data_IF_537373904645
#
_entry.id   IF_537373904645
#
_cell.length_a   1.000
_cell.length_b   1.000
_cell.length_c   1.000
_cell.angle_alpha   90.00
_cell.angle_beta   90.00
_cell.angle_gamma   90.00
#
_symmetry.space_group_name_H-M   'P 1'
#
loop_
_entity.id
_entity.type
_entity.pdbx_description
1 polymer ?
#
# COMPACT_ATOMS: atom_id res chain seq x y z
N UNK A 1 -8.81 -21.02 0.08
CA UNK A 1 -10.48 -20.62 1.17
C UNK A 1 -9.74 -19.59 2.22
N UNK A 2 -10.99 -18.82 2.59
CA UNK A 2 -9.93 -17.43 3.91
C UNK A 2 -9.47 -17.94 4.83
N UNK A 3 -8.52 -17.46 5.98
CA UNK A 3 -8.75 -18.04 6.90
C UNK A 3 -9.31 -16.75 7.54
N UNK A 4 -9.77 -17.31 8.72
CA UNK A 4 -11.04 -16.89 9.81
C UNK A 4 -9.89 -16.18 10.99
N UNK A 5 -8.63 -16.98 11.46
CA UNK A 5 -7.48 -15.81 12.29
C UNK A 5 -7.15 -14.87 11.51
N UNK A 6 -6.91 -15.02 10.31
CA UNK A 6 -5.72 -14.03 9.87
C UNK A 6 -6.68 -12.59 10.04
N UNK A 7 -6.08 -11.85 10.53
CA UNK A 7 -5.71 -10.44 11.05
C UNK A 7 -5.76 -9.64 10.10
N UNK A 8 -6.66 -8.71 9.46
CA UNK A 8 -6.57 -7.56 8.69
C UNK A 8 -5.41 -7.18 8.78
N UNK A 9 -4.45 -6.60 7.69
CA UNK A 9 -3.23 -6.33 7.99
C UNK A 9 -3.23 -4.78 7.80
N UNK A 10 -3.26 -3.60 8.89
CA UNK A 10 -3.56 -2.74 8.86
C UNK A 10 -2.40 -1.58 7.96
N UNK A 11 -2.32 -0.47 7.69
CA UNK A 11 -1.50 0.52 7.05
C UNK A 11 0.19 0.27 7.80
N UNK A 12 0.20 0.14 9.14
CA UNK A 12 1.40 0.06 9.80
C UNK A 12 2.07 -1.53 9.66
N UNK A 13 1.15 -2.74 9.78
CA UNK A 13 1.55 -4.28 9.53
C UNK A 13 1.97 -4.00 7.71
N UNK A 14 1.25 -3.31 7.04
CA UNK A 14 1.44 -3.32 5.91
C UNK A 14 3.35 -2.54 5.67
N UNK A 15 3.51 -1.76 6.51
CA UNK A 15 4.81 -0.44 6.37
C UNK A 15 5.70 -1.43 7.07
N UNK A 16 5.74 -2.65 8.00
CA UNK A 16 6.56 -3.38 8.39
C UNK A 16 6.92 -4.52 7.14
N UNK A 17 5.80 -4.97 6.69
CA UNK A 17 5.84 -6.28 5.51
C UNK A 17 6.89 -5.60 4.59
N UNK A 18 6.80 -4.27 4.03
CA UNK A 18 7.34 -3.61 3.28
C UNK A 18 8.84 -3.55 3.30
N UNK A 19 9.47 -3.78 5.07
CA UNK A 19 10.71 -3.70 4.99
C UNK A 19 11.50 -4.83 4.55
N UNK A 20 10.79 -5.91 4.73
CA UNK A 20 11.19 -7.15 4.53
C UNK A 20 11.02 -7.73 2.85
N UNK A 21 10.11 -7.10 2.26
CA UNK A 21 9.95 -6.82 0.24
C UNK A 21 11.45 -6.07 0.28
N UNK A 22 11.90 -5.10 0.60
CA UNK A 22 13.19 -4.40 0.32
C UNK A 22 14.63 -5.30 0.64
N UNK A 23 14.63 -6.16 1.34
CA UNK A 23 15.44 -7.04 1.80
C UNK A 23 15.55 -8.16 0.41
N UNK A 24 14.25 -8.91 0.03
CA UNK A 24 14.37 -9.69 -0.89
C UNK A 24 14.13 -9.09 -2.68
N UNK A 25 13.92 -8.11 -2.62
CA UNK A 25 13.57 -7.45 -3.61
C UNK A 25 14.31 -5.42 -3.67
N UNK A 26 15.90 -5.99 -4.41
CA UNK A 26 17.00 -4.49 -3.66
C UNK A 26 16.21 -3.51 -4.35
N UNK A 27 15.37 -3.63 -5.61
CA UNK A 27 14.86 -2.36 -6.75
C UNK A 27 14.34 -1.66 -5.91
N UNK A 28 13.15 -1.95 -5.06
CA UNK A 28 12.39 -1.37 -4.26
C UNK A 28 12.99 -0.21 -3.34
N UNK A 29 14.19 -0.22 -2.93
CA UNK A 29 14.91 0.22 -2.49
C UNK A 29 15.32 1.56 -3.26
N UNK A 30 15.26 1.32 -4.78
CA UNK A 30 15.44 2.53 -5.71
C UNK A 30 14.23 3.49 -5.57
N UNK A 31 13.43 2.92 -5.25
CA UNK A 31 12.35 3.96 -5.35
C UNK A 31 11.98 4.16 -4.10
N UNK A 32 11.38 5.59 -4.47
CA UNK A 32 10.87 6.33 -3.49
C UNK A 32 10.18 5.75 -2.16
N UNK A 33 10.90 6.34 -0.81
CA UNK A 33 10.02 5.47 0.19
C UNK A 33 8.37 5.77 0.87
N UNK A 34 8.19 7.11 0.36
CA UNK A 34 7.28 7.76 0.68
C UNK A 34 5.66 7.54 0.05
N UNK A 35 6.37 7.04 -1.12
CA UNK A 35 5.76 6.64 -2.42
C UNK A 35 5.35 5.30 -1.73
N UNK A 36 5.85 4.52 -1.94
CA UNK A 36 5.96 2.80 -1.46
C UNK A 36 4.74 2.93 -0.08
N UNK A 37 5.40 3.90 0.63
CA UNK A 37 4.08 3.53 2.08
C UNK A 37 3.03 4.46 2.06
N UNK A 38 2.44 5.58 1.17
CA UNK A 38 1.36 6.03 0.53
C UNK A 38 0.90 4.84 -0.29
N UNK A 39 1.29 4.04 -1.27
CA UNK A 39 0.48 2.57 -1.64
C UNK A 39 0.07 1.69 -0.90
N UNK A 40 0.85 1.97 0.14
CA UNK A 40 0.47 0.90 1.06
C UNK A 40 -0.84 1.59 1.89
N UNK A 41 -0.95 2.82 2.40
CA UNK A 41 -1.93 3.64 3.33
C UNK A 41 -3.24 3.48 2.25
N UNK A 42 -3.07 3.30 0.59
CA UNK A 42 -4.17 3.03 0.22
C UNK A 42 -4.85 1.69 -0.19
N UNK A 43 -3.78 1.10 0.02
CA UNK A 43 -4.22 -0.32 -0.18
C UNK A 43 -5.10 -0.99 1.44
N UNK A 44 -4.57 -0.70 2.43
CA UNK A 44 -5.40 -0.35 4.05
C UNK A 44 -6.57 0.34 3.53
N UNK A 45 -6.87 1.22 3.16
CA UNK A 45 -7.77 1.92 3.79
C UNK A 45 -9.00 1.52 2.57
N UNK A 46 -8.49 1.08 1.38
CA UNK A 46 -9.64 0.90 0.29
C UNK A 46 -10.17 -1.15 0.97
N UNK A 47 -9.09 -1.69 1.47
CA UNK A 47 -9.42 -3.79 2.18
C UNK A 47 -10.27 -3.14 3.37
N UNK A 48 -10.57 -1.88 4.02
CA UNK A 48 -10.98 -1.28 5.20
C UNK A 48 -12.44 -1.19 5.14
N UNK A 49 -12.51 -0.13 4.37
CA UNK A 49 -14.18 0.02 3.56
C UNK A 49 -14.74 -1.34 2.82
N UNK A 50 -14.03 -2.02 2.11
CA UNK A 50 -14.40 -3.17 1.75
C UNK A 50 -14.73 -4.06 3.16
N UNK A 51 -13.87 -4.55 3.95
CA UNK A 51 -14.49 -5.09 5.01
C UNK A 51 -15.53 -4.68 5.76
N UNK A 52 -16.12 -3.39 5.70
CA UNK A 52 -16.91 -2.91 6.70
C UNK A 52 -18.54 -2.58 5.32
N UNK A 53 -18.14 -3.34 4.20
CA UNK A 53 -19.27 -3.36 3.33
C UNK A 53 -19.54 -1.78 2.74
N UNK A 54 -18.56 -0.94 3.05
CA UNK A 54 -18.75 0.81 2.49
C UNK A 54 -18.66 0.80 0.72
N UNK A 55 -17.74 0.02 0.46
CA UNK A 55 -17.33 -0.10 -1.07
C UNK A 55 -16.95 -2.19 -1.56
N UNK A 56 -16.92 -1.57 -2.81
CA UNK A 56 -16.83 -2.99 -3.81
C UNK A 56 -15.50 -3.50 -3.54
N UNK A 57 -15.51 -4.54 -3.88
CA UNK A 57 -14.01 -5.26 -3.58
C UNK A 57 -12.73 -4.66 -4.33
N UNK A 58 -11.69 -3.79 -3.52
CA UNK A 58 -10.67 -2.79 -4.56
C UNK A 58 -10.28 -3.35 -5.52
N UNK A 59 -9.85 -2.41 -6.13
CA UNK A 59 -9.09 -2.62 -7.53
C UNK A 59 -8.01 -2.09 -7.42
N UNK A 60 -7.29 -2.13 -8.83
CA UNK A 60 -5.93 -0.88 -9.31
C UNK A 60 -6.35 -0.44 -9.57
N UNK A 61 -5.70 1.18 -9.25
CA UNK A 61 -5.94 2.03 -10.41
C UNK A 61 -5.57 1.83 -11.61
N UNK A 62 -6.87 2.46 -12.96
CA UNK A 62 -6.42 2.47 -14.17
C UNK A 62 -5.44 3.55 -14.62
N UNK A 63 -4.56 3.38 -15.72
CA UNK A 63 -3.65 4.38 -16.14
C UNK A 63 -4.68 5.69 -16.78
N UNK A 64 -5.63 4.96 -16.95
CA UNK A 64 -6.45 6.12 -18.00
C UNK A 64 -6.64 7.41 -17.96
N UNK A 65 -6.39 8.33 -16.80
CA UNK A 65 -5.86 10.14 -16.43
C UNK A 65 -4.95 10.60 -15.87
N UNK A 66 -4.37 10.79 -16.35
CA UNK A 66 -2.82 11.72 -15.65
C UNK A 66 -3.05 11.81 -14.07
N UNK A 67 -2.87 10.35 -13.92
CA UNK A 67 -2.24 10.14 -11.98
C UNK A 67 -1.04 10.66 -12.02
N UNK A 68 -0.72 11.61 -11.37
CA UNK A 68 0.72 11.90 -10.80
C UNK A 68 1.07 10.92 -10.15
N UNK A 69 2.91 10.90 -10.22
CA UNK A 69 3.55 10.17 -9.01
C UNK A 69 3.03 10.96 -7.50
N UNK A 70 2.75 10.37 -6.83
CA UNK A 70 2.84 11.19 -5.19
C UNK A 70 3.71 10.51 -4.41
N UNK A 71 5.12 11.92 -4.49
CA UNK A 71 5.67 11.50 -3.25
C UNK A 71 5.44 12.55 -2.34
N UNK A 72 5.75 12.38 -0.41
CA UNK A 72 6.12 13.59 -0.07
C UNK A 72 7.70 13.75 0.19
N UNK A 73 7.50 15.11 -0.06
CA UNK A 73 9.01 15.74 0.73
C UNK A 73 9.34 15.62 2.50
N UNK A 74 10.00 14.79 2.19
CA UNK A 74 10.68 14.47 3.79
C UNK A 74 12.03 14.38 3.91
N UNK A 75 12.99 14.91 4.50
CA UNK A 75 14.75 14.81 4.85
C UNK A 75 15.39 15.37 3.44
N UNK A 76 14.78 16.22 2.64
CA UNK A 76 15.45 16.76 1.89
C UNK A 76 15.28 15.54 -0.34
N UNK A 77 14.36 15.05 0.07
CA UNK A 77 14.23 14.23 -1.14
C UNK A 77 13.79 15.13 -2.18
#
# INVERSE_FOLDING_TARGET
KNNPEAKFVNAFGMNNLLKQLKVEYPWLKQAESTALQSANRNLADAFQRFFKGQNKFPRFKSRKYSQSYNSKYVNGN
#
